data_IF_062490619431
#
_entry.id   IF_062490619431
#
_cell.length_a   1.000
_cell.length_b   1.000
_cell.length_c   1.000
_cell.angle_alpha   90.00
_cell.angle_beta   90.00
_cell.angle_gamma   90.00
#
_symmetry.space_group_name_H-M   'P 1'
#
loop_
_entity.id
_entity.type
_entity.pdbx_description
1 polymer ?
#
# COMPACT_ATOMS: atom_id res chain seq x y z
N UNK A 1 9.12 21.83 -21.29
CA UNK A 1 9.32 20.42 -22.11
C UNK A 1 9.96 19.36 -21.35
N UNK A 2 9.86 18.06 -21.01
CA UNK A 2 10.62 16.87 -20.44
C UNK A 2 11.46 16.91 -21.33
N UNK A 3 12.69 16.18 -20.11
CA UNK A 3 14.04 15.75 -21.10
C UNK A 3 13.97 14.58 -21.17
N UNK A 4 15.05 13.90 -22.00
CA UNK A 4 14.75 13.00 -22.65
C UNK A 4 14.91 11.80 -21.03
N UNK A 5 14.67 10.76 -21.60
CA UNK A 5 15.09 9.38 -20.40
C UNK A 5 13.92 9.35 -19.34
N UNK A 6 12.73 10.16 -19.26
CA UNK A 6 11.74 9.61 -18.13
C UNK A 6 10.55 9.58 -18.66
N UNK A 7 10.29 8.90 -18.99
CA UNK A 7 8.22 8.60 -19.57
C UNK A 7 7.37 8.62 -18.52
N UNK A 8 6.93 9.59 -18.22
CA UNK A 8 5.85 9.49 -17.62
C UNK A 8 4.84 8.54 -18.04
N UNK A 9 4.48 7.29 -17.53
CA UNK A 9 4.02 6.10 -18.24
C UNK A 9 2.37 6.53 -18.35
N UNK A 10 1.66 7.63 -17.80
CA UNK A 10 0.63 7.86 -17.82
C UNK A 10 0.28 9.30 -17.64
N UNK A 11 0.03 10.12 -18.61
CA UNK A 11 -0.89 11.79 -18.39
C UNK A 11 -2.19 11.06 -17.86
N UNK A 12 -2.65 11.36 -16.73
CA UNK A 12 -3.58 11.45 -16.20
C UNK A 12 -4.63 12.98 -16.32
N UNK A 13 -5.24 13.46 -17.21
CA UNK A 13 -6.21 14.52 -17.18
C UNK A 13 -6.79 14.58 -16.18
N UNK A 14 -7.30 13.50 -15.51
CA UNK A 14 -8.51 13.54 -14.75
C UNK A 14 -7.65 12.69 -13.66
N UNK A 15 -6.85 12.78 -13.21
CA UNK A 15 -6.63 12.22 -11.69
C UNK A 15 -7.06 12.95 -10.54
N UNK A 16 -8.37 12.15 -9.91
CA UNK A 16 -8.44 12.24 -8.68
C UNK A 16 -8.15 12.49 -7.28
N UNK A 17 -7.83 13.54 -6.66
CA UNK A 17 -6.91 13.81 -5.61
C UNK A 17 -8.03 13.87 -4.67
N UNK A 18 -6.79 13.02 -3.32
CA UNK A 18 -5.77 13.05 -3.30
C UNK A 18 -4.94 11.59 -3.73
N UNK A 19 -3.79 12.02 -4.84
CA UNK A 19 -3.08 10.48 -5.10
C UNK A 19 -2.13 10.89 -4.61
N UNK A 20 -1.21 9.09 -4.46
CA UNK A 20 -0.20 8.80 -4.19
C UNK A 20 1.02 8.51 -5.46
N UNK A 21 2.00 9.09 -5.19
CA UNK A 21 3.14 9.52 -6.20
C UNK A 21 4.15 8.24 -5.65
N UNK A 22 4.93 7.06 -6.24
CA UNK A 22 5.74 6.32 -5.73
C UNK A 22 7.01 6.25 -7.37
N UNK A 23 7.84 6.13 -6.81
CA UNK A 23 8.80 5.33 -7.62
C UNK A 23 8.72 4.10 -8.13
N UNK A 24 8.83 3.57 -9.04
CA UNK A 24 7.89 2.40 -9.88
C UNK A 24 9.64 1.01 -8.88
N UNK A 25 10.65 0.89 -9.42
CA UNK A 25 11.65 0.73 -8.76
C UNK A 25 12.15 0.83 -7.74
N UNK A 26 11.69 0.97 -6.28
CA UNK A 26 12.25 1.46 -5.82
C UNK A 26 11.43 0.93 -4.01
N UNK A 27 12.43 0.86 -3.09
CA UNK A 27 11.94 0.58 -1.90
C UNK A 27 11.41 1.11 -0.54
N UNK A 28 11.08 0.25 0.38
CA UNK A 28 11.25 1.53 1.93
C UNK A 28 10.48 2.61 2.23
N UNK A 29 9.33 2.38 0.93
CA UNK A 29 8.60 4.11 0.95
C UNK A 29 9.49 5.52 0.40
N UNK A 30 10.65 4.84 -0.26
CA UNK A 30 11.22 6.30 -0.77
C UNK A 30 11.18 6.77 -2.04
N UNK A 31 10.82 8.04 -1.35
CA UNK A 31 10.00 9.23 -2.26
C UNK A 31 8.22 8.94 -2.52
N UNK A 32 8.08 8.26 -2.28
CA UNK A 32 6.48 7.93 -1.75
C UNK A 32 6.00 9.14 -1.23
N UNK A 33 5.03 9.24 -1.79
CA UNK A 33 4.25 11.07 -1.38
C UNK A 33 2.70 11.50 -1.95
N UNK A 34 1.86 11.93 -0.53
CA UNK A 34 0.57 12.17 -0.88
C UNK A 34 0.23 13.29 -1.74
N UNK A 35 -0.54 13.65 -2.79
CA UNK A 35 -0.57 14.91 -3.97
C UNK A 35 -1.86 14.93 -3.75
N UNK A 36 -2.26 15.95 -3.15
CA UNK A 36 -3.56 16.89 -3.08
C UNK A 36 -4.47 17.81 -4.21
N UNK A 37 -3.46 17.67 -5.31
CA UNK A 37 -3.37 18.96 -6.32
C UNK A 37 -1.86 18.24 -7.58
N UNK A 38 -2.27 19.00 -8.58
CA UNK A 38 -1.05 19.08 -9.75
C UNK A 38 0.40 19.17 -9.16
N UNK A 39 0.30 21.02 -9.00
CA UNK A 39 1.21 21.16 -8.27
C UNK A 39 2.12 20.33 -7.61
N UNK A 40 1.61 19.58 -6.63
CA UNK A 40 2.28 18.90 -5.35
C UNK A 40 2.26 17.80 -6.00
N UNK A 41 1.85 17.51 -6.91
CA UNK A 41 2.65 15.80 -7.94
C UNK A 41 3.24 16.05 -8.57
N UNK A 42 3.66 17.35 -9.41
CA UNK A 42 4.81 18.25 -10.48
C UNK A 42 5.84 18.33 -9.36
N UNK A 43 5.62 18.66 -8.14
CA UNK A 43 6.62 18.83 -6.96
C UNK A 43 7.68 17.32 -6.26
N UNK A 44 6.40 16.63 -6.64
CA UNK A 44 6.86 14.93 -5.74
C UNK A 44 7.72 14.53 -7.00
N UNK A 45 7.33 14.67 -8.28
CA UNK A 45 8.38 14.00 -9.53
C UNK A 45 9.61 14.77 -8.70
N UNK A 46 9.74 16.26 -9.12
CA UNK A 46 10.90 16.86 -9.16
C UNK A 46 12.02 16.53 -8.21
N UNK A 47 11.42 16.13 -6.80
CA UNK A 47 12.08 16.03 -6.04
C UNK A 47 12.74 14.05 -5.35
N UNK A 48 11.87 13.55 -6.33
CA UNK A 48 12.66 11.83 -6.74
C UNK A 48 13.37 12.20 -7.94
N UNK A 49 13.77 12.99 -9.09
CA UNK A 49 14.52 13.03 -9.99
C UNK A 49 15.55 13.67 -8.89
N UNK A 50 15.79 14.96 -8.44
CA UNK A 50 16.57 15.38 -7.72
C UNK A 50 17.87 14.46 -6.75
N UNK A 51 16.73 13.39 -5.82
CA UNK A 51 17.37 12.49 -5.21
C UNK A 51 17.77 10.88 -5.64
N UNK A 52 17.30 10.99 -7.10
CA UNK A 52 17.16 9.71 -7.61
C UNK A 52 19.31 8.83 -7.73
N UNK A 53 20.18 10.08 -7.95
CA UNK A 53 21.92 9.94 -8.35
C UNK A 53 22.35 9.61 -6.31
N UNK A 54 21.53 10.21 -5.68
CA UNK A 54 22.22 9.69 -4.50
C UNK A 54 21.62 8.31 -3.86
N UNK A 55 20.23 7.83 -4.43
CA UNK A 55 19.70 6.81 -4.08
C UNK A 55 20.35 5.84 -4.92
N UNK A 56 20.77 6.04 -6.07
CA UNK A 56 21.82 5.25 -6.73
C UNK A 56 22.91 4.65 -6.67
N UNK A 57 23.47 5.63 -5.53
CA UNK A 57 24.54 5.45 -5.25
C UNK A 57 24.55 4.46 -3.92
N UNK A 58 23.50 4.84 -2.84
CA UNK A 58 23.26 4.39 -2.09
C UNK A 58 23.08 2.52 -1.79
N UNK A 59 22.48 2.52 -3.32
CA UNK A 59 21.97 1.28 -3.81
C UNK A 59 22.95 0.35 -4.43
N UNK A 60 23.86 0.77 -4.67
CA UNK A 60 25.25 0.60 -5.48
C UNK A 60 24.45 0.06 -6.51
N UNK A 61 23.40 0.83 -7.59
CA UNK A 61 23.03 0.44 -8.78
C UNK A 61 23.48 2.16 -9.64
N UNK A 62 23.50 1.19 -11.04
CA UNK A 62 23.94 2.17 -12.23
C UNK A 62 23.07 3.07 -13.13
N UNK A 63 23.30 4.17 -14.19
CA UNK A 63 22.34 4.59 -14.31
C UNK A 63 21.39 3.95 -15.45
N UNK A 64 22.02 2.54 -15.70
CA UNK A 64 20.90 1.63 -16.86
C UNK A 64 19.99 0.54 -15.86
N UNK A 65 20.26 1.07 -14.46
CA UNK A 65 19.13 0.17 -13.53
C UNK A 65 17.45 0.33 -13.56
N UNK A 66 17.30 -0.62 -13.41
CA UNK A 66 15.29 -0.37 -13.19
C UNK A 66 14.92 0.72 -12.67
N UNK A 67 15.39 0.47 -11.24
CA UNK A 67 15.50 1.85 -10.37
C UNK A 67 15.63 3.48 -11.12
N UNK A 68 16.19 3.65 -12.35
CA UNK A 68 16.50 4.97 -13.25
C UNK A 68 15.88 4.92 -13.85
N UNK A 69 15.05 3.83 -14.52
CA UNK A 69 14.54 3.94 -16.20
C UNK A 69 13.07 3.80 -15.86
N UNK A 70 12.82 3.17 -14.54
CA UNK A 70 10.76 2.88 -14.48
C UNK A 70 10.19 3.67 -14.62
N UNK A 71 10.69 4.96 -13.65
CA UNK A 71 9.67 6.50 -13.77
C UNK A 71 8.84 6.33 -12.62
N UNK A 72 7.88 6.97 -12.58
CA UNK A 72 7.06 7.10 -11.53
C UNK A 72 5.77 6.42 -11.82
N UNK A 73 4.79 5.92 -10.80
CA UNK A 73 3.14 5.83 -10.68
C UNK A 73 2.86 6.60 -10.23
N UNK A 74 1.49 6.87 -10.65
CA UNK A 74 0.70 7.72 -9.65
C UNK A 74 -1.07 6.78 -9.63
N UNK A 75 -1.29 6.79 -8.37
CA UNK A 75 -2.34 5.48 -7.86
C UNK A 75 -3.30 6.98 -7.10
N UNK A 76 -4.70 6.28 -6.57
CA UNK A 76 -5.82 6.79 -6.34
C UNK A 76 -5.55 6.59 -4.73
N UNK A 77 -5.41 7.50 -3.58
CA UNK A 77 -4.76 7.10 -2.21
C UNK A 77 -5.90 6.42 -1.90
N UNK A 78 -5.89 4.95 -1.51
CA UNK A 78 -6.34 4.12 -0.58
C UNK A 78 -6.65 4.85 0.67
N UNK A 79 -7.92 4.62 1.35
CA UNK A 79 -8.37 4.75 2.92
C UNK A 79 -8.23 3.64 3.77
N UNK A 80 -8.05 3.68 4.59
CA UNK A 80 -8.32 2.34 5.86
C UNK A 80 -6.43 2.08 6.35
N UNK A 81 -7.05 0.58 7.03
CA UNK A 81 -5.73 0.38 7.62
C UNK A 81 -5.01 -0.95 6.69
N UNK A 82 -3.51 -0.76 6.40
CA UNK A 82 -2.67 -1.30 5.66
C UNK A 82 -2.38 -2.61 6.70
N UNK A 83 -1.99 -3.63 5.76
CA UNK A 83 -1.00 -4.45 6.85
C UNK A 83 0.11 -5.57 5.19
N UNK A 84 0.93 -6.45 6.18
CA UNK A 84 1.82 -6.90 5.13
C UNK A 84 1.64 -8.34 5.41
N UNK A 85 1.75 -9.28 3.73
CA UNK A 85 0.82 -10.66 3.80
C UNK A 85 2.60 -11.68 3.81
N UNK A 86 3.30 -12.57 4.38
CA UNK A 86 5.08 -12.82 4.14
C UNK A 86 4.30 -13.94 3.61
N UNK A 87 4.58 -14.42 2.46
CA UNK A 87 4.13 -16.12 1.95
C UNK A 87 5.63 -16.51 0.86
N UNK A 88 5.17 -17.91 1.24
CA UNK A 88 6.20 -19.19 0.90
C UNK A 88 5.45 -19.81 -0.65
N UNK A 89 5.79 -19.68 -1.12
CA UNK A 89 5.31 -20.47 -2.67
C UNK A 89 6.09 -21.38 -3.49
N UNK A 90 6.02 -22.81 -3.72
CA UNK A 90 6.77 -23.85 -4.38
C UNK A 90 5.75 -24.50 -5.33
N UNK A 91 6.47 -24.78 -6.37
CA UNK A 91 5.25 -25.74 -7.29
C UNK A 91 4.34 -24.91 -7.43
N UNK A 92 3.83 -23.96 -7.79
CA UNK A 92 2.33 -22.93 -7.72
C UNK A 92 1.81 -23.62 -6.61
N UNK A 93 2.15 -23.81 -5.12
CA UNK A 93 1.69 -24.05 -3.97
C UNK A 93 2.02 -22.79 -2.74
N UNK A 94 1.37 -22.47 -2.33
CA UNK A 94 0.76 -21.73 -1.49
C UNK A 94 1.01 -22.55 0.13
N UNK A 95 2.86 -22.64 -0.01
CA UNK A 95 2.62 -23.58 1.74
C UNK A 95 3.01 -23.08 2.67
N UNK A 96 3.20 -21.66 2.89
CA UNK A 96 3.10 -20.77 4.04
C UNK A 96 2.31 -19.19 3.63
N UNK A 97 1.85 -18.38 4.63
CA UNK A 97 0.76 -17.27 4.84
C UNK A 97 1.46 -16.99 6.59
N UNK A 98 1.92 -15.72 6.75
CA UNK A 98 1.29 -15.18 7.82
C UNK A 98 1.17 -13.74 7.37
N UNK A 99 0.22 -13.05 8.04
CA UNK A 99 -0.21 -11.64 8.41
C UNK A 99 0.52 -10.86 9.45
N UNK A 100 0.67 -10.08 9.10
CA UNK A 100 1.32 -8.80 10.17
C UNK A 100 0.02 -7.44 9.94
N UNK A 101 -0.11 -6.90 11.06
CA UNK A 101 -0.61 -5.47 10.99
C UNK A 101 0.56 -4.38 10.96
N UNK A 102 0.33 -3.42 10.00
CA UNK A 102 1.14 -2.49 9.83
C UNK A 102 0.91 -1.29 10.66
N UNK A 103 2.17 -0.34 11.27
CA UNK A 103 1.86 0.31 12.34
C UNK A 103 2.42 1.82 11.64
N UNK A 104 1.39 2.80 11.36
CA UNK A 104 1.72 3.67 10.10
C UNK A 104 1.96 4.98 11.20
N UNK A 105 2.78 5.96 11.07
CA UNK A 105 3.11 7.11 11.84
C UNK A 105 2.00 8.08 11.66
N UNK A 106 1.11 7.76 10.76
CA UNK A 106 0.30 8.86 10.82
C UNK A 106 0.82 9.94 9.60
N UNK A 107 -0.57 10.37 9.33
CA UNK A 107 -0.52 11.81 8.48
C UNK A 107 -0.14 11.32 7.12
N UNK A 108 0.90 11.91 5.81
CA UNK A 108 1.02 11.94 4.83
C UNK A 108 2.95 11.21 4.50
N UNK A 109 2.95 10.58 5.90
CA UNK A 109 4.24 9.92 6.02
C UNK A 109 3.73 7.99 5.87
N UNK A 110 3.96 7.61 4.49
CA UNK A 110 4.23 6.37 4.24
C UNK A 110 5.55 5.78 4.95
N UNK A 111 6.07 5.87 6.08
CA UNK A 111 7.45 5.37 6.56
C UNK A 111 6.49 4.37 7.47
N UNK A 112 6.68 3.24 7.71
CA UNK A 112 6.02 2.35 8.65
C UNK A 112 6.68 2.50 9.95
N UNK A 113 6.44 2.83 11.07
CA UNK A 113 6.81 2.95 12.60
C UNK A 113 6.63 0.99 12.92
N UNK A 114 6.32 0.32 12.74
CA UNK A 114 6.53 -1.03 13.04
C UNK A 114 5.30 -1.66 12.47
N UNK A 115 5.24 -2.80 13.56
CA UNK A 115 4.05 -3.73 12.99
C UNK A 115 3.67 -4.59 14.28
N UNK A 116 2.42 -5.67 13.92
CA UNK A 116 2.45 -7.00 14.69
C UNK A 116 1.83 -8.21 13.93
N UNK A 117 2.81 -8.93 14.42
CA UNK A 117 3.30 -10.26 13.98
C UNK A 117 2.55 -11.52 14.70
N UNK A 118 1.66 -12.66 14.74
CA UNK A 118 0.62 -12.04 13.57
C UNK A 118 -0.08 -10.60 14.15
N UNK A 119 -1.21 -10.80 12.94
CA UNK A 119 -2.05 -9.98 13.26
C UNK A 119 -3.39 -10.23 13.99
N UNK A 120 -3.55 -9.33 14.74
CA UNK A 120 -4.58 -9.10 15.71
C UNK A 120 -6.17 -9.04 15.51
N UNK A 121 -6.67 -9.19 14.22
CA UNK A 121 -7.88 -8.63 13.26
C UNK A 121 -8.33 -10.28 13.60
N UNK A 122 -9.68 -9.87 13.93
CA UNK A 122 -11.14 -10.56 13.86
C UNK A 122 -11.14 -11.80 12.87
N UNK A 123 -11.46 -12.72 13.03
CA UNK A 123 -11.40 -13.96 11.70
C UNK A 123 -11.94 -13.58 10.41
N UNK A 124 -13.56 -12.87 10.96
CA UNK A 124 -13.88 -12.33 9.29
C UNK A 124 -13.22 -11.38 8.71
N UNK A 125 -12.13 -10.43 9.20
CA UNK A 125 -11.14 -9.23 8.62
C UNK A 125 -10.34 -10.46 8.26
N UNK A 126 -9.83 -11.52 8.78
CA UNK A 126 -9.01 -12.55 8.64
C UNK A 126 -9.45 -13.25 7.00
N UNK A 127 -10.59 -13.50 6.85
CA UNK A 127 -11.22 -13.98 5.77
C UNK A 127 -11.35 -13.65 4.27
N UNK A 128 -11.66 -12.16 4.91
CA UNK A 128 -11.14 -11.69 3.36
C UNK A 128 -9.72 -11.47 2.78
N UNK A 129 -8.46 -11.68 3.86
CA UNK A 129 -7.61 -11.54 3.05
C UNK A 129 -6.78 -13.42 3.00
N UNK A 130 -7.23 -14.15 3.41
CA UNK A 130 -7.45 -15.20 2.65
C UNK A 130 -7.97 -15.03 1.12
N UNK A 131 -9.29 -14.22 0.91
CA UNK A 131 -9.59 -14.23 -0.06
C UNK A 131 -8.52 -13.38 -1.12
N UNK A 132 -8.02 -12.87 -0.34
CA UNK A 132 -6.50 -11.71 -1.50
C UNK A 132 -5.55 -12.62 -1.89
N UNK A 133 -5.00 -13.29 -0.35
CA UNK A 133 -4.12 -14.18 -0.24
C UNK A 133 -4.20 -15.39 -1.94
N UNK A 134 -5.50 -15.49 -1.91
CA UNK A 134 -6.19 -16.28 -3.41
C UNK A 134 -6.40 -15.48 -4.47
N UNK A 135 -6.54 -14.37 -4.75
CA UNK A 135 -6.21 -13.28 -5.54
C UNK A 135 -4.64 -13.37 -6.07
N UNK A 136 -3.93 -13.48 -4.77
CA UNK A 136 -2.76 -14.02 -4.86
C UNK A 136 -1.99 -15.04 -5.66
N UNK A 137 -2.72 -15.67 -5.45
CA UNK A 137 -2.64 -17.33 -6.10
C UNK A 137 -2.81 -16.93 -7.80
N UNK A 138 -3.71 -15.94 -7.91
CA UNK A 138 -3.53 -15.44 -9.45
C UNK A 138 -2.84 -14.83 -10.09
N UNK A 139 -1.49 -13.71 -9.72
CA UNK A 139 -0.82 -13.29 -9.34
C UNK A 139 0.75 -14.47 -9.76
N UNK A 140 0.45 -15.61 -8.69
CA UNK A 140 1.20 -16.62 -8.61
C UNK A 140 1.14 -17.68 -9.72
N UNK A 141 0.30 -18.14 -9.89
CA UNK A 141 0.21 -19.06 -11.23
C UNK A 141 0.10 -18.39 -12.16
N UNK A 142 -0.20 -17.19 -12.53
CA UNK A 142 -0.24 -16.36 -13.90
C UNK A 142 0.55 -16.18 -14.62
N UNK A 143 2.09 -15.48 -13.90
CA UNK A 143 3.47 -15.22 -14.57
C UNK A 143 4.43 -15.08 -13.53
N UNK A 144 5.78 -16.27 -13.49
CA UNK A 144 6.66 -16.03 -13.56
C UNK A 144 7.46 -16.43 -11.97
N UNK A 145 6.66 -16.80 -10.89
CA UNK A 145 7.34 -16.60 -9.58
C UNK A 145 7.71 -18.37 -8.92
N UNK A 146 8.14 -18.90 -9.07
CA UNK A 146 8.00 -20.59 -8.35
C UNK A 146 9.10 -20.62 -7.35
N UNK A 147 8.93 -21.33 -6.59
CA UNK A 147 9.77 -20.74 -5.60
C UNK A 147 10.29 -19.97 -4.91
N UNK A 148 9.67 -18.95 -4.24
CA UNK A 148 9.68 -17.52 -3.91
C UNK A 148 9.20 -17.63 -2.43
N UNK A 149 9.96 -16.39 -1.72
CA UNK A 149 9.39 -16.00 -0.65
C UNK A 149 8.60 -14.49 -0.78
N UNK A 150 7.48 -13.88 -0.45
CA UNK A 150 7.23 -12.79 -1.12
C UNK A 150 6.73 -12.42 -0.15
N UNK A 151 6.76 -10.83 -0.02
CA UNK A 151 6.09 -9.56 1.07
C UNK A 151 5.01 -8.94 0.04
N UNK A 152 3.63 -8.91 0.62
CA UNK A 152 2.36 -8.03 0.04
C UNK A 152 2.05 -7.57 0.67
N UNK A 153 1.65 -6.19 0.35
CA UNK A 153 0.93 -5.11 0.82
C UNK A 153 -0.39 -5.29 0.57
N UNK A 154 -1.49 -4.91 1.47
CA UNK A 154 -2.66 -4.82 0.98
C UNK A 154 -3.18 -4.04 2.18
N UNK A 155 -4.57 -3.36 1.27
CA UNK A 155 -4.65 -2.24 2.40
C UNK A 155 -6.19 -2.52 2.35
N UNK A 156 -7.31 -2.51 3.78
CA UNK A 156 -8.83 -2.86 3.59
C UNK A 156 -9.15 -1.03 3.08
N UNK A 157 -10.17 -1.17 2.32
CA UNK A 157 -10.80 0.20 2.04
C UNK A 157 -12.25 0.00 2.52
N UNK A 158 -12.93 -0.97 3.39
CA UNK A 158 -14.22 -1.32 4.05
C UNK A 158 -13.64 -0.46 5.43
N UNK A 159 -14.66 0.49 5.77
CA UNK A 159 -14.81 1.35 6.84
C UNK A 159 -16.00 0.30 7.68
N UNK A 160 -16.00 -0.37 8.82
CA UNK A 160 -17.15 -0.72 9.13
C UNK A 160 -17.73 0.71 9.91
N UNK A 161 -19.19 0.69 9.50
CA UNK A 161 -19.67 1.52 10.20
C UNK A 161 -20.58 0.91 11.59
N UNK A 162 -19.69 0.88 12.74
CA UNK A 162 -20.22 0.34 14.05
C UNK A 162 -21.50 1.48 14.49
N UNK A 163 -22.68 1.60 13.83
CA UNK A 163 -23.67 2.40 14.94
C UNK A 163 -24.05 1.27 16.11
N UNK A 164 -23.27 2.16 16.68
CA UNK A 164 -24.02 1.69 18.58
C UNK A 164 -25.60 2.05 18.75
N UNK A 165 -26.10 0.93 18.12
CA UNK A 165 -27.24 0.54 18.49
C UNK A 165 -27.42 0.00 19.87
N UNK A 166 -26.77 0.16 20.85
CA UNK A 166 -26.53 -0.31 22.49
C UNK A 166 -27.33 0.99 22.98
N UNK A 167 -28.95 0.12 23.03
CA UNK A 167 -29.63 0.41 24.43
C UNK A 167 -30.15 1.71 25.06
N UNK A 168 -30.52 2.56 24.70
CA UNK A 168 -31.56 3.81 25.57
C UNK A 168 -32.41 2.97 25.67
N UNK A 169 -32.42 2.42 26.69
CA UNK A 169 -33.97 1.90 27.39
C UNK A 169 -33.78 2.85 28.67
N UNK A 170 -34.69 3.71 28.43
CA UNK A 170 -34.89 4.77 29.94
C UNK A 170 -35.89 3.93 30.36
N UNK A 171 -34.94 3.56 32.01
CA UNK A 171 -35.82 3.05 33.36
C UNK A 171 -36.63 4.26 33.10
N UNK A 172 -38.01 4.80 33.07
CA UNK A 172 -39.03 5.84 33.99
C UNK A 172 -40.49 4.99 33.67
N UNK A 173 -40.61 4.46 35.29
CA UNK A 173 -41.64 4.65 35.58
C UNK A 173 -41.64 4.15 36.96
N UNK A 174 -41.58 4.28 38.04
CA UNK A 174 -41.92 4.15 39.29
C UNK A 174 -43.03 3.60 39.80
N UNK A 175 -43.42 2.84 40.21
CA UNK A 175 -45.01 1.97 40.67
C UNK A 175 -46.35 3.31 41.06
N UNK A 176 -46.77 2.72 40.14
CA UNK A 176 -48.37 3.27 40.92
C UNK A 176 -48.93 1.75 41.77
N UNK A 177 -49.32 2.11 43.16
CA UNK A 177 -49.73 1.41 44.27
C UNK A 177 -49.51 1.96 45.53
#
# INVERSE_FOLDING_TARGET
MLPPGVSVLHSFPDARYPVVVKPAATAGSYCVTCAHNRAQLVEAVNQFRARLPAYLARMGHGAASECSTSGMIVEELLAGSEVDVDCIVQDGQLLFACVSDNHTSGGEAFVKTGGRCPSTRTPPAQELWWACLTAVRIHTILFLLDHTIQNIQLRSTIQRTFSNNAGQRSLSQRDAR
#
